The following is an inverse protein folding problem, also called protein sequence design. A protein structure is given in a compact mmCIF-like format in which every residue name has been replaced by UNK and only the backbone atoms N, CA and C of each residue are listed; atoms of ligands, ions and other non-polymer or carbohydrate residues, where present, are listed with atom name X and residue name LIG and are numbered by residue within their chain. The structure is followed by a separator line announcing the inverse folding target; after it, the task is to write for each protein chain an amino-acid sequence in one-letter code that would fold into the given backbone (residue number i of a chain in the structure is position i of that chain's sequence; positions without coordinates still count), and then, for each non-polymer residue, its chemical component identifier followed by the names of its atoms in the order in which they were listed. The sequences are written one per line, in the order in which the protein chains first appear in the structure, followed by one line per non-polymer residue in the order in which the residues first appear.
data_IF_786109594474
#
_entry.id   IF_786109594474
#
_cell.length_a   1.000
_cell.length_b   1.000
_cell.length_c   1.000
_cell.angle_alpha   90.00
_cell.angle_beta   90.00
_cell.angle_gamma   90.00
#
_symmetry.space_group_name_H-M   'P 1'
#
loop_
_entity.id
_entity.type
_entity.pdbx_description
1 polymer ?
#
# COMPACT_ATOMS: atom_id res chain seq x y z
N UNK A 1 2.15 17.97 -37.61
CA UNK A 1 2.46 17.02 -37.16
C UNK A 1 3.76 16.78 -36.65
N UNK A 2 3.88 17.03 -35.37
CA UNK A 2 5.71 16.66 -35.06
C UNK A 2 5.35 15.56 -33.38
N UNK A 3 5.40 13.85 -33.79
CA UNK A 3 5.44 13.20 -33.07
C UNK A 3 6.10 13.32 -31.99
N UNK A 4 5.90 13.41 -30.70
CA UNK A 4 6.63 13.60 -29.32
C UNK A 4 6.68 12.05 -28.53
N UNK A 5 7.60 11.36 -28.70
CA UNK A 5 7.91 10.38 -27.98
C UNK A 5 7.49 10.35 -26.50
N UNK A 6 6.39 9.87 -26.61
CA UNK A 6 5.76 8.95 -25.16
C UNK A 6 6.54 8.44 -24.44
N UNK A 7 7.53 9.18 -23.44
CA UNK A 7 8.48 8.81 -22.08
C UNK A 7 7.41 7.88 -21.26
N UNK A 8 7.55 6.24 -22.18
CA UNK A 8 6.78 5.03 -21.44
C UNK A 8 8.01 5.18 -19.78
N UNK A 9 7.46 5.40 -19.15
CA UNK A 9 7.90 4.87 -17.87
C UNK A 9 8.21 3.50 -17.43
N UNK A 10 9.84 2.97 -17.76
CA UNK A 10 9.77 1.37 -17.24
C UNK A 10 8.79 0.59 -17.01
N UNK A 11 7.97 -0.37 -17.45
CA UNK A 11 6.67 -1.28 -17.68
C UNK A 11 7.98 -2.42 -16.76
N UNK A 12 7.44 -2.31 -16.01
CA UNK A 12 8.07 -4.00 -14.88
C UNK A 12 7.86 -4.91 -15.81
N UNK A 13 8.90 -5.72 -16.22
CA UNK A 13 8.75 -6.54 -17.30
C UNK A 13 8.05 -7.70 -16.48
N UNK A 14 7.12 -8.67 -17.57
CA UNK A 14 6.61 -9.96 -16.65
C UNK A 14 7.25 -10.74 -15.54
N UNK A 15 7.12 -11.31 -14.44
CA UNK A 15 7.70 -11.97 -13.92
C UNK A 15 7.47 -13.27 -14.50
N UNK A 16 9.04 -13.86 -14.54
CA UNK A 16 9.62 -15.33 -15.16
C UNK A 16 8.44 -16.18 -13.55
N UNK A 17 7.80 -16.82 -14.28
CA UNK A 17 6.88 -17.83 -13.40
C UNK A 17 7.68 -19.09 -13.02
N UNK A 18 8.77 -19.72 -13.95
CA UNK A 18 9.54 -20.60 -13.72
C UNK A 18 10.48 -20.42 -12.70
N UNK A 19 10.80 -19.26 -12.41
CA UNK A 19 11.66 -18.86 -11.36
C UNK A 19 11.94 -19.07 -10.23
N UNK A 20 10.33 -19.52 -9.75
CA UNK A 20 9.81 -19.82 -8.24
C UNK A 20 8.81 -19.46 -7.85
N UNK A 21 8.58 -20.51 -6.79
CA UNK A 21 6.61 -19.79 -6.23
C UNK A 21 6.78 -18.54 -5.87
N UNK A 22 7.46 -18.24 -5.52
CA UNK A 22 7.50 -16.21 -5.50
C UNK A 22 7.10 -15.91 -7.00
N UNK A 23 8.03 -15.98 -7.80
CA UNK A 23 7.77 -15.67 -9.38
C UNK A 23 6.59 -15.64 -9.81
N UNK A 24 5.94 -17.48 -9.97
CA UNK A 24 5.05 -17.88 -10.37
C UNK A 24 3.79 -17.25 -9.50
N UNK A 25 3.59 -16.97 -7.95
CA UNK A 25 2.60 -16.05 -7.54
C UNK A 25 2.58 -15.03 -7.85
N UNK A 26 3.82 -13.97 -8.30
CA UNK A 26 3.88 -12.80 -8.77
C UNK A 26 3.56 -12.75 -10.36
N UNK A 27 3.25 -13.34 -11.21
CA UNK A 27 3.05 -13.48 -12.31
C UNK A 27 1.25 -13.73 -12.36
N UNK A 28 1.23 -14.72 -11.72
CA UNK A 28 -0.68 -14.50 -11.07
C UNK A 28 -1.48 -12.73 -11.15
N UNK A 29 -0.23 -12.39 -10.31
CA UNK A 29 -0.80 -10.74 -9.58
C UNK A 29 -0.91 -9.90 -10.85
N UNK A 30 0.66 -10.17 -11.67
CA UNK A 30 0.90 -8.69 -13.12
C UNK A 30 -0.24 -9.47 -13.82
N UNK A 31 -0.93 -11.06 -14.30
CA UNK A 31 -2.33 -11.49 -15.21
C UNK A 31 -3.40 -11.06 -14.60
N UNK A 32 -3.72 -10.51 -13.17
CA UNK A 32 -4.93 -10.09 -13.14
C UNK A 32 -4.84 -8.50 -13.19
N UNK A 33 -3.62 -8.01 -12.68
CA UNK A 33 -3.50 -6.22 -13.07
C UNK A 33 -3.67 -6.52 -14.85
N UNK A 34 -3.39 -6.62 -15.37
CA UNK A 34 -3.56 -6.66 -16.87
C UNK A 34 -5.11 -7.00 -17.49
N UNK A 35 -5.78 -8.25 -16.77
CA UNK A 35 -6.99 -8.42 -16.74
C UNK A 35 -7.88 -7.01 -16.44
N UNK A 36 -7.53 -6.54 -15.22
CA UNK A 36 -8.24 -5.30 -14.86
C UNK A 36 -7.88 -3.83 -15.50
N UNK A 37 -7.80 -4.06 -17.05
CA UNK A 37 -7.00 -2.75 -17.57
C UNK A 37 -5.48 -1.79 -17.39
N UNK A 38 -4.44 -2.95 -16.43
CA UNK A 38 -3.53 -2.80 -16.45
C UNK A 38 -3.30 -0.99 -15.44
N UNK A 39 -4.08 -0.60 -14.69
CA UNK A 39 -4.27 0.62 -13.52
C UNK A 39 -2.70 0.77 -13.09
N UNK A 40 -1.65 1.88 -12.86
CA UNK A 40 -0.85 2.08 -11.90
C UNK A 40 -0.74 2.13 -10.91
N UNK A 41 0.10 1.86 -10.18
CA UNK A 41 0.02 1.35 -8.61
C UNK A 41 -0.97 2.64 -8.07
N UNK A 42 -0.32 3.93 -8.12
CA UNK A 42 -0.85 5.00 -8.08
C UNK A 42 -2.13 5.09 -7.97
N UNK A 43 -2.97 4.89 -9.07
CA UNK A 43 -4.29 5.00 -9.74
C UNK A 43 -5.19 3.75 -8.76
N UNK A 44 -4.40 2.39 -8.19
CA UNK A 44 -5.09 1.50 -7.29
C UNK A 44 -4.95 2.26 -5.71
N UNK A 45 -4.19 2.57 -5.92
CA UNK A 45 -3.76 3.93 -4.16
C UNK A 45 -5.23 4.84 -4.27
N UNK A 46 -4.75 5.32 -5.33
CA UNK A 46 -5.73 6.83 -5.12
C UNK A 46 -7.12 6.67 -5.26
N UNK A 47 -7.56 5.95 -6.55
CA UNK A 47 -8.80 5.94 -6.95
C UNK A 47 -9.60 4.51 -6.64
N UNK A 48 -8.55 3.64 -6.90
CA UNK A 48 -9.31 2.45 -6.16
C UNK A 48 -9.28 1.73 -4.69
N UNK A 49 -8.73 2.75 -3.83
CA UNK A 49 -8.69 2.90 -2.26
C UNK A 49 -7.62 1.72 -1.98
N UNK A 50 -6.57 1.10 -2.51
CA UNK A 50 -5.55 0.04 -1.99
C UNK A 50 -4.99 0.50 -0.88
N UNK A 51 -5.06 0.03 0.24
CA UNK A 51 -4.37 0.51 1.57
C UNK A 51 -2.85 0.22 1.79
N UNK A 52 -2.25 -1.13 0.76
CA UNK A 52 -1.14 -0.99 0.35
C UNK A 52 0.11 -0.25 -0.18
N UNK A 53 0.73 0.54 0.42
CA UNK A 53 1.99 1.47 -0.25
C UNK A 53 2.60 0.65 -1.89
N UNK A 54 2.62 2.23 -2.73
CA UNK A 54 2.96 1.81 -4.16
C UNK A 54 4.62 1.24 -4.15
N UNK A 55 5.40 1.15 -3.16
CA UNK A 55 6.63 0.00 -3.35
C UNK A 55 6.38 -1.18 -2.86
N UNK A 56 4.94 -1.69 -2.53
CA UNK A 56 4.41 -2.66 -1.60
C UNK A 56 4.20 -3.77 -2.84
N UNK A 57 2.91 -3.07 -3.65
CA UNK A 57 2.04 -2.82 -4.86
C UNK A 57 3.40 -3.35 -5.91
N UNK A 58 3.71 -2.59 -6.09
CA UNK A 58 4.87 -3.08 -7.09
C UNK A 58 6.60 -3.75 -6.95
N UNK A 59 6.56 -4.22 -5.45
CA UNK A 59 7.52 -5.23 -4.95
C UNK A 59 6.45 -6.43 -5.24
N UNK A 60 5.25 -6.62 -4.79
CA UNK A 60 4.72 -8.00 -4.99
C UNK A 60 4.77 -8.53 -6.77
N UNK A 61 4.43 -7.26 -7.48
CA UNK A 61 4.11 -7.94 -8.95
C UNK A 61 5.59 -8.18 -9.56
N UNK A 62 6.82 -7.95 -8.29
CA UNK A 62 8.00 -8.00 -9.47
C UNK A 62 8.51 -9.23 -8.62
N UNK A 63 7.84 -10.40 -7.86
CA UNK A 63 8.21 -11.52 -7.67
C UNK A 63 9.32 -12.13 -6.99
N UNK A 64 10.59 -10.96 -6.73
CA UNK A 64 11.39 -11.34 -6.21
C UNK A 64 11.61 -12.09 -4.53
N UNK A 65 10.46 -12.02 -3.82
CA UNK A 65 9.61 -12.58 -2.83
C UNK A 65 8.41 -12.53 -2.55
N UNK A 66 7.90 -13.86 -2.26
CA UNK A 66 6.50 -13.44 -1.76
C UNK A 66 6.25 -12.49 -0.87
N UNK A 67 5.34 -11.57 -1.33
CA UNK A 67 4.57 -10.65 -0.62
C UNK A 67 3.52 -10.60 0.56
N UNK A 68 3.42 -10.16 1.62
CA UNK A 68 2.41 -10.19 2.72
C UNK A 68 1.34 -10.69 1.99
N UNK A 69 0.03 -11.53 3.16
CA UNK A 69 -1.12 -11.98 2.61
C UNK A 69 -1.35 -10.75 2.43
N UNK A 70 -1.51 -9.32 3.52
CA UNK A 70 -2.28 -7.96 3.28
C UNK A 70 -1.51 -7.45 2.21
N UNK A 71 -0.58 -7.04 1.71
CA UNK A 71 0.00 -6.99 0.78
C UNK A 71 -0.72 -6.97 -0.90
N UNK A 72 -1.17 -8.66 -0.52
CA UNK A 72 -1.78 -9.97 -1.79
C UNK A 72 -2.98 -9.25 -2.24
N UNK A 73 -3.95 -9.27 -0.59
CA UNK A 73 -5.24 -9.20 -0.34
C UNK A 73 -5.51 -7.52 -1.06
N UNK A 74 -4.71 -6.54 -0.43
CA UNK A 74 -5.27 -5.14 -1.39
C UNK A 74 -4.70 -5.47 -2.70
N UNK A 75 -3.86 -6.13 -3.35
CA UNK A 75 -3.62 -5.92 -4.51
C UNK A 75 -4.73 -6.51 -5.22
N UNK A 76 -5.41 -7.61 -5.08
CA UNK A 76 -6.41 -8.49 -5.06
C UNK A 76 -7.46 -7.56 -5.31
N UNK A 77 -8.46 -6.96 -4.12
CA UNK A 77 -9.70 -6.44 -3.36
C UNK A 77 -9.61 -5.42 -4.68
N UNK A 78 -8.72 -4.15 -4.51
CA UNK A 78 -8.97 -3.34 -5.60
C UNK A 78 -9.09 -3.59 -7.19
N UNK A 79 -8.60 -4.69 -7.69
CA UNK A 79 -8.66 -5.27 -8.90
C UNK A 79 -9.94 -6.00 -9.22
N UNK A 80 -9.85 -7.09 -8.52
CA UNK A 80 -10.66 -8.24 -8.45
C UNK A 80 -12.08 -8.18 -7.84
N UNK A 81 -12.21 -7.95 -6.91
CA UNK A 81 -13.79 -7.23 -6.07
C UNK A 81 -14.00 -6.27 -6.47
N UNK A 82 -13.18 -4.90 -6.20
CA UNK A 82 -13.14 -3.43 -7.21
C UNK A 82 -13.44 -3.05 -8.36
N UNK A 83 -12.87 -3.61 -9.08
CA UNK A 83 -12.95 -3.27 -11.18
C UNK A 83 -13.70 -4.53 -11.96
N UNK A 84 -13.61 -5.72 -11.23
CA UNK A 84 -14.41 -7.07 -12.14
C UNK A 84 -15.38 -7.22 -11.38
N UNK A 85 -15.37 -6.40 -10.21
CA UNK A 85 -17.09 -6.92 -9.82
C UNK A 85 -16.68 -8.27 -9.03
N UNK A 86 -16.19 -8.96 -9.01
CA UNK A 86 -15.99 -10.38 -8.39
C UNK A 86 -16.49 -10.38 -7.00
N UNK A 87 -17.52 -11.52 -6.32
CA UNK A 87 -17.60 -11.97 -4.79
C UNK A 87 -16.14 -12.23 -3.99
N UNK A 88 -16.07 -10.88 -3.00
CA UNK A 88 -15.29 -10.37 -2.67
C UNK A 88 -15.13 -11.89 -1.57
N UNK A 89 -15.99 -12.59 -1.05
CA UNK A 89 -15.39 -14.01 -0.13
C UNK A 89 -14.81 -15.12 -1.05
N UNK A 90 -15.12 -15.17 -2.08
CA UNK A 90 -14.68 -16.46 -2.99
C UNK A 90 -13.19 -15.52 -3.34
N UNK A 91 -13.62 -14.55 -3.69
CA UNK A 91 -11.62 -14.20 -4.27
C UNK A 91 -10.50 -14.45 -3.39
N UNK A 92 -11.59 -13.84 -2.18
CA UNK A 92 -10.43 -14.35 -0.80
C UNK A 92 -10.18 -15.33 -0.43
N UNK A 93 -10.72 -16.25 -0.81
CA UNK A 93 -10.74 -17.88 -0.31
C UNK A 93 -10.10 -18.58 -1.18
N UNK A 94 -9.88 -18.16 -2.40
CA UNK A 94 -8.99 -18.46 -3.51
C UNK A 94 -8.09 -17.60 -3.55
N UNK A 95 -7.65 -16.32 -3.57
CA UNK A 95 -6.42 -15.95 -3.25
C UNK A 95 -5.88 -16.08 -1.93
N UNK A 96 -6.30 -16.43 -0.84
CA UNK A 96 -5.99 -17.33 0.24
C UNK A 96 -4.96 -18.65 0.01
N UNK A 97 -6.08 -19.40 -0.34
CA UNK A 97 -5.24 -20.68 -0.53
C UNK A 97 -4.08 -20.78 -1.82
N UNK A 98 -3.87 -20.06 -2.69
CA UNK A 98 -2.84 -19.65 -3.90
C UNK A 98 -1.20 -19.47 -2.98
N UNK A 99 -1.96 -18.18 -1.91
CA UNK A 99 -1.16 -17.41 -1.55
C UNK A 99 -0.06 -18.93 -0.32
N UNK A 100 -0.88 -19.30 0.48
CA UNK A 100 -0.58 -20.20 1.27
C UNK A 100 0.05 -21.89 0.80
N UNK A 101 -0.17 -21.81 -0.25
CA UNK A 101 0.58 -22.91 -1.30
C UNK A 101 1.50 -22.24 -1.65
N UNK A 102 2.35 -21.30 -2.30
CA UNK A 102 3.05 -20.58 -2.68
C UNK A 102 4.01 -20.20 -1.70
N UNK A 103 3.76 -20.07 -0.24
CA UNK A 103 4.37 -20.15 1.45
C UNK A 103 4.95 -21.36 1.27
N UNK A 104 3.90 -22.23 1.60
CA UNK A 104 4.70 -23.80 1.91
C UNK A 104 5.73 -24.27 1.03
N UNK A 105 5.57 -23.93 -0.44
CA UNK A 105 6.46 -24.65 -1.28
C UNK A 105 8.20 -23.30 -1.29
N UNK A 106 8.03 -22.37 -0.94
CA UNK A 106 9.00 -21.42 -0.64
C UNK A 106 9.38 -22.11 0.51
N UNK A 107 8.90 -22.18 1.63
CA UNK A 107 9.26 -23.12 2.84
C UNK A 107 9.92 -24.57 2.91
N UNK A 108 9.79 -25.41 1.89
CA UNK A 108 10.04 -26.19 1.75
C UNK A 108 11.76 -26.72 1.10
N UNK A 109 12.35 -26.91 1.91
CA UNK A 109 14.09 -27.23 1.13
C UNK A 109 13.75 -28.52 0.18
N UNK A 110 14.16 -28.04 -1.32
CA UNK A 110 13.84 -29.08 -2.04
C UNK A 110 14.69 -30.56 -1.71
N UNK A 111 14.21 -31.27 -2.06
CA UNK A 111 14.54 -32.67 -1.38
C UNK A 111 15.74 -32.76 -2.19
N UNK A 112 17.37 -32.58 -2.25
CA UNK A 112 18.27 -33.08 -2.73
C UNK A 112 18.64 -34.07 -3.08
N UNK A 113 19.11 -34.61 -4.42
CA UNK A 113 18.98 -35.83 -4.92
C UNK A 113 19.83 -36.64 -4.35
N UNK A 114 19.50 -37.55 -3.88
CA UNK A 114 20.59 -38.40 -3.31
C UNK A 114 21.16 -39.05 -4.22
N UNK A 115 22.69 -38.53 -4.16
CA UNK A 115 23.75 -38.91 -4.39
C UNK A 115 24.11 -39.51 -4.05
N UNK A 116 24.62 -40.57 -4.44
CA UNK A 116 25.29 -42.30 -3.98
C UNK A 116 26.47 -42.09 -3.03
N UNK A 117 26.41 -43.19 -2.23
CA UNK A 117 27.78 -43.19 -1.08
C UNK A 117 29.17 -43.63 -1.86
N UNK A 118 30.21 -42.83 -0.88
CA UNK A 118 31.06 -44.29 -0.85
C UNK A 118 31.41 -44.54 0.73
N UNK A 119 31.52 -45.48 1.10
CA UNK A 119 32.43 -46.10 2.00
C UNK A 119 33.69 -45.65 2.87
N UNK A 120 33.86 -45.82 3.82
CA UNK A 120 34.93 -44.74 4.84
C UNK A 120 36.56 -45.58 4.99
N UNK A 121 37.72 -44.18 4.86
CA UNK A 121 38.62 -44.65 5.08
C UNK A 121 39.25 -43.20 6.29
N UNK A 122 39.08 -43.30 7.52
CA UNK A 122 40.10 -43.10 8.23
C UNK A 122 42.07 -43.02 8.44
N UNK A 123 42.33 -41.96 9.37
CA UNK A 123 42.66 -40.96 9.64
C UNK A 123 44.38 -40.22 9.43
N UNK A 124 44.09 -39.13 10.03
CA UNK A 124 45.72 -38.36 10.29
C UNK A 124 45.51 -37.12 10.18
N UNK A 125 46.14 -35.81 10.86
CA UNK A 125 46.35 -36.16 12.61
C UNK A 125 46.11 -34.70 12.70
N UNK A 126 45.62 -34.38 14.31
CA UNK A 126 46.20 -33.09 14.92
C UNK A 126 46.57 -32.20 14.47
N UNK A 127 45.70 -30.60 14.50
CA UNK A 127 46.54 -29.46 15.08
C UNK A 127 45.34 -27.89 15.32
N UNK A 128 44.63 -27.79 16.20
CA UNK A 128 44.14 -27.00 17.21
C UNK A 128 45.01 -25.98 17.63
N UNK A 129 45.01 -24.46 18.34
CA UNK A 129 43.68 -23.41 18.10
C UNK A 129 45.01 -22.39 17.57
N UNK A 130 44.23 -20.94 18.21
CA UNK A 130 44.51 -19.68 17.97
C UNK A 130 44.61 -18.95 16.69
N UNK A 131 44.17 -17.61 16.62
CA UNK A 131 43.38 -16.39 17.65
C UNK A 131 43.02 -15.19 16.44
N UNK A 132 42.44 -14.65 17.69
CA UNK A 132 41.40 -13.50 17.46
C UNK A 132 42.61 -12.26 16.13
N UNK A 133 41.44 -11.13 16.00
CA UNK A 133 41.50 -10.01 16.14
C UNK A 133 41.58 -9.26 14.70
N UNK A 134 40.66 -8.93 14.37
CA UNK A 134 40.35 -7.33 14.08
C UNK A 134 41.05 -6.34 12.77
N UNK A 135 40.62 -5.45 12.19
CA UNK A 135 41.45 -4.31 11.63
C UNK A 135 39.52 -3.70 11.16
N UNK A 136 38.71 -2.94 11.91
CA UNK A 136 38.31 -2.11 11.49
C UNK A 136 38.70 -0.65 10.55
N UNK A 137 38.43 -0.61 9.33
CA UNK A 137 38.88 1.13 8.72
C UNK A 137 37.71 1.63 8.46
N UNK A 138 37.30 2.53 9.09
CA UNK A 138 36.40 3.48 8.97
C UNK A 138 37.06 4.78 8.05
N UNK A 139 36.57 4.96 7.29
CA UNK A 139 37.27 5.99 6.03
C UNK A 139 36.23 7.63 5.89
N UNK A 140 36.51 8.58 6.83
CA UNK A 140 35.99 9.96 7.12
C UNK A 140 36.21 10.14 5.84
N UNK A 141 35.12 10.83 5.05
CA UNK A 141 34.86 12.16 3.92
C UNK A 141 34.98 13.06 4.93
N UNK A 142 36.10 14.46 4.35
CA UNK A 142 36.07 15.50 4.73
C UNK A 142 35.59 16.36 3.42
N UNK A 143 34.61 17.25 3.79
CA UNK A 143 34.26 18.41 3.03
C UNK A 143 35.51 19.84 2.84
N UNK A 144 35.56 20.07 2.07
CA UNK A 144 36.08 21.96 2.21
C UNK A 144 35.08 22.34 0.14
N UNK A 145 34.93 23.34 0.90
CA UNK A 145 34.15 24.10 -0.79
C UNK A 145 35.09 25.33 -1.31
N UNK A 146 34.78 25.51 -2.17
CA UNK A 146 35.54 26.53 -2.97
C UNK A 146 34.37 27.28 -3.83
N UNK A 147 34.08 29.03 -3.52
CA UNK A 147 33.39 29.67 -4.33
C UNK A 147 34.49 30.64 -5.35
N UNK A 148 34.15 31.65 -5.82
CA UNK A 148 34.12 33.13 -6.91
C UNK A 148 34.75 32.82 -7.72
N UNK A 149 33.61 33.41 -8.80
CA UNK A 149 33.16 34.83 -9.78
C UNK A 149 34.71 35.30 -10.27
N UNK A 150 34.40 35.33 -11.78
CA UNK A 150 34.65 36.44 -12.80
C UNK A 150 33.48 37.01 -13.53
N UNK A 151 33.91 38.13 -13.99
CA UNK A 151 33.02 39.32 -13.96
C UNK A 151 32.70 39.67 -15.49
N UNK A 152 31.28 40.27 -16.59
CA UNK A 152 31.31 41.19 -17.17
C UNK A 152 31.99 41.43 -18.73
N UNK A 153 31.62 41.73 -19.64
CA UNK A 153 30.45 42.64 -20.72
C UNK A 153 30.05 42.55 -21.87
N UNK A 154 28.95 42.29 -22.15
CA UNK A 154 27.98 43.49 -22.61
C UNK A 154 28.40 43.58 -24.02
N UNK A 155 27.48 43.93 -24.89
CA UNK A 155 27.20 44.14 -26.18
C UNK A 155 25.50 44.54 -26.60
N UNK A 156 24.99 45.87 -26.95
CA UNK A 156 23.93 45.73 -27.23
C UNK A 156 23.76 46.04 -28.68
N UNK A 157 22.37 45.22 -29.43
CA UNK A 157 21.61 45.47 -30.23
C UNK A 157 20.48 45.92 -30.01
N UNK A 158 19.45 46.93 -29.67
CA UNK A 158 18.24 46.89 -29.61
C UNK A 158 17.75 47.54 -31.29
N UNK A 159 17.08 46.43 -31.84
CA UNK A 159 16.20 46.47 -32.93
C UNK A 159 14.65 46.08 -32.79
N UNK A 160 13.93 47.05 -32.70
CA UNK A 160 12.52 46.98 -32.71
C UNK A 160 11.51 46.06 -33.26
N UNK A 161 10.91 45.15 -32.99
CA UNK A 161 9.40 44.80 -33.30
C UNK A 161 8.59 44.79 -32.02
N UNK A 162 7.99 45.58 -31.94
CA UNK A 162 6.96 45.72 -30.93
C UNK A 162 5.58 45.10 -31.88
N UNK A 163 5.22 44.20 -30.98
CA UNK A 163 3.94 43.75 -32.09
C UNK A 163 3.69 42.39 -31.29
N UNK A 164 2.66 41.68 -31.23
CA UNK A 164 1.91 40.22 -30.78
C UNK A 164 3.41 39.54 -29.47
N UNK A 165 2.97 39.74 -28.49
CA UNK A 165 3.17 38.32 -27.38
C UNK A 165 2.29 38.74 -26.88
N UNK A 166 1.10 39.22 -27.14
CA UNK A 166 -0.27 38.67 -26.27
C UNK A 166 -0.79 37.16 -26.85
N UNK A 167 -1.36 36.42 -25.49
CA UNK A 167 -1.33 34.83 -26.03
C UNK A 167 -0.37 34.07 -26.14
N UNK A 168 0.79 34.16 -24.84
CA UNK A 168 0.91 33.27 -24.74
C UNK A 168 0.15 32.45 -23.35
N UNK A 169 -0.84 31.18 -23.64
CA UNK A 169 -1.43 30.45 -22.41
C UNK A 169 -0.09 30.52 -21.74
N UNK A 170 -0.23 30.42 -20.33
CA UNK A 170 0.76 30.05 -19.41
C UNK A 170 0.37 28.49 -19.27
N UNK A 171 0.94 27.66 -19.76
CA UNK A 171 1.44 26.94 -19.79
C UNK A 171 1.85 26.11 -18.64
N UNK A 172 0.53 26.07 -17.45
CA UNK A 172 0.83 25.26 -16.32
C UNK A 172 1.59 24.12 -16.29
N UNK A 173 2.72 23.91 -16.30
CA UNK A 173 3.16 22.84 -15.72
C UNK A 173 2.83 22.24 -14.32
N UNK A 174 1.54 21.71 -14.41
CA UNK A 174 0.65 20.91 -14.03
C UNK A 174 2.00 20.08 -13.41
N UNK A 175 3.13 19.87 -12.52
CA UNK A 175 3.73 18.75 -11.59
C UNK A 175 2.91 17.54 -11.69
N UNK A 176 3.20 16.47 -12.10
CA UNK A 176 2.08 15.45 -11.99
C UNK A 176 2.81 14.76 -10.19
N UNK A 177 2.94 15.49 -9.86
CA UNK A 177 2.82 15.31 -8.01
C UNK A 177 1.26 14.38 -7.71
N UNK A 178 1.24 13.65 -8.18
CA UNK A 178 -0.35 12.30 -7.86
C UNK A 178 -1.28 13.67 -7.09
N UNK A 179 -2.22 13.97 -8.20
CA UNK A 179 -3.28 14.64 -7.70
C UNK A 179 -4.10 13.44 -6.75
N UNK A 180 -4.47 14.47 -5.28
CA UNK A 180 -5.25 13.15 -4.93
C UNK A 180 -6.52 13.45 -5.60
N UNK A 181 -7.58 12.31 -5.52
CA UNK A 181 -8.37 12.00 -6.15
C UNK A 181 -9.77 12.27 -5.85
N UNK A 182 -10.37 13.35 -6.30
CA UNK A 182 -11.51 14.70 -6.07
C UNK A 182 -12.32 13.83 -5.17
N UNK A 183 -13.42 14.24 -4.23
CA UNK A 183 -14.20 13.52 -3.19
C UNK A 183 -15.17 13.45 -5.05
N UNK A 184 -16.16 11.77 -4.38
CA UNK A 184 -17.35 11.59 -5.40
C UNK A 184 -17.81 13.00 -5.75
N UNK A 185 -18.53 13.22 -4.26
CA UNK A 185 -19.72 14.71 -4.63
C UNK A 185 -19.31 15.88 -4.17
N UNK A 186 -19.27 16.83 -5.27
CA UNK A 186 -18.69 17.97 -5.02
C UNK A 186 -19.10 19.09 -3.84
N UNK A 187 -17.94 19.60 -2.83
CA UNK A 187 -18.05 20.11 -1.79
C UNK A 187 -18.18 19.24 -0.39
N UNK A 188 -17.67 17.72 -0.78
CA UNK A 188 -17.36 17.16 0.86
C UNK A 188 -16.23 16.95 0.71
N UNK A 189 -15.93 16.90 2.17
CA UNK A 189 -14.61 16.99 3.12
C UNK A 189 -15.09 16.41 4.36
N UNK A 190 -14.35 15.75 4.60
CA UNK A 190 -14.11 15.43 6.26
C UNK A 190 -12.96 15.74 7.34
N UNK A 191 -12.69 15.66 8.06
CA UNK A 191 -12.10 16.20 9.08
C UNK A 191 -11.77 14.69 10.35
N UNK A 192 -10.93 14.14 10.85
CA UNK A 192 -10.72 12.85 11.65
C UNK A 192 -10.37 14.10 12.87
N UNK A 193 -11.20 13.72 14.25
CA UNK A 193 -11.81 14.33 15.15
C UNK A 193 -10.40 13.53 16.53
N UNK A 194 -10.51 12.25 16.27
CA UNK A 194 -9.65 11.26 16.98
C UNK A 194 -10.44 9.98 17.64
N UNK A 195 -9.59 9.17 18.05
CA UNK A 195 -9.73 8.12 18.47
C UNK A 195 -10.74 8.61 19.61
N UNK A 196 -11.76 8.16 19.89
CA UNK A 196 -12.66 8.38 21.51
C UNK A 196 -12.60 7.00 22.09
N UNK A 197 -12.71 6.01 22.05
CA UNK A 197 -12.34 4.88 22.10
C UNK A 197 -11.12 3.81 21.92
N UNK A 198 -10.83 3.21 23.01
CA UNK A 198 -9.70 2.19 22.41
C UNK A 198 -8.22 2.66 21.66
N UNK A 199 -7.47 3.46 22.39
CA UNK A 199 -6.50 4.07 21.49
C UNK A 199 -5.32 2.71 20.82
N UNK A 200 -4.45 3.52 20.10
CA UNK A 200 -3.75 2.47 18.92
C UNK A 200 -2.80 1.78 20.04
N UNK A 201 -2.18 0.61 19.94
CA UNK A 201 -1.98 -0.64 20.58
C UNK A 201 -2.29 -0.93 21.92
N UNK A 202 -3.46 -0.35 22.06
CA UNK A 202 -4.43 -1.10 23.32
C UNK A 202 -4.01 -2.59 23.42
N UNK A 203 -3.51 -3.28 24.39
CA UNK A 203 -4.03 -4.28 24.90
C UNK A 203 -5.07 -5.24 25.24
N UNK A 204 -5.56 -6.26 24.18
CA UNK A 204 -6.56 -6.75 24.47
C UNK A 204 -6.83 -8.18 24.88
N UNK A 205 -7.39 -8.82 25.75
CA UNK A 205 -7.25 -10.58 26.25
C UNK A 205 -8.54 -10.96 24.73
N UNK A 206 -7.68 -12.15 24.43
CA UNK A 206 -8.21 -13.16 23.11
C UNK A 206 -10.39 -13.12 23.40
N UNK A 207 -10.77 -13.04 22.51
CA UNK A 207 -12.01 -13.55 22.55
C UNK A 207 -12.80 -12.13 23.04
N UNK A 208 -12.42 -11.14 23.35
CA UNK A 208 -12.81 -10.29 23.83
C UNK A 208 -13.67 -9.13 22.89
N UNK A 209 -14.69 -8.18 23.17
CA UNK A 209 -15.76 -7.70 22.65
C UNK A 209 -15.43 -6.44 23.16
N UNK A 210 -15.20 -5.47 22.14
CA UNK A 210 -14.94 -3.98 22.68
C UNK A 210 -16.06 -2.70 21.37
N UNK A 211 -16.39 -2.05 21.67
CA UNK A 211 -16.43 -0.82 21.39
C UNK A 211 -15.71 0.28 20.57
N UNK A 212 -15.05 0.18 19.40
CA UNK A 212 -14.12 1.32 19.21
C UNK A 212 -14.61 1.93 18.57
N UNK A 213 -14.52 3.66 18.88
CA UNK A 213 -15.20 5.24 18.14
C UNK A 213 -14.37 5.99 18.00
N UNK A 214 -14.85 6.50 16.48
CA UNK A 214 -14.09 7.59 16.45
C UNK A 214 -14.85 8.78 16.13
N UNK A 215 -14.11 10.60 16.23
CA UNK A 215 -14.95 10.99 15.94
C UNK A 215 -14.54 11.72 14.59
N UNK A 216 -15.35 12.33 14.06
CA UNK A 216 -15.23 12.86 12.52
C UNK A 216 -16.04 14.33 12.61
N UNK A 217 -15.57 15.25 11.54
CA UNK A 217 -16.39 16.63 11.20
C UNK A 217 -16.16 16.35 10.31
N UNK A 218 -17.80 16.96 9.57
CA UNK A 218 -18.15 17.36 8.53
C UNK A 218 -17.96 18.76 7.97
N UNK A 219 -16.35 18.66 7.26
CA UNK A 219 -15.79 20.34 6.78
C UNK A 219 -16.12 20.59 5.52
N UNK A 220 -16.96 19.98 4.77
CA UNK A 220 -17.13 20.07 3.72
C UNK A 220 -18.66 20.87 3.54
N UNK A 221 -19.53 21.42 2.21
CA UNK A 221 -20.75 22.57 2.53
C UNK A 221 -21.93 21.58 1.99
N UNK A 222 -21.52 20.03 1.69
CA UNK A 222 -22.88 19.30 1.72
C UNK A 222 -22.88 18.72 2.91
N UNK A 223 -24.65 17.99 3.43
CA UNK A 223 -24.50 17.12 4.15
C UNK A 223 -23.99 15.77 4.01
N UNK A 224 -23.96 15.18 5.16
CA UNK A 224 -23.72 13.84 5.09
C UNK A 224 -25.39 12.89 5.64
N UNK A 225 -25.57 12.66 4.48
CA UNK A 225 -27.13 11.55 4.22
C UNK A 225 -26.88 10.10 3.59
N UNK A 226 -27.15 9.08 4.68
CA UNK A 226 -27.15 7.70 3.40
C UNK A 226 -25.64 7.09 3.72
N UNK A 227 -24.84 7.81 4.38
CA UNK A 227 -23.31 7.09 4.51
C UNK A 227 -23.50 6.82 5.44
N UNK A 228 -21.83 5.93 5.33
CA UNK A 228 -21.58 4.33 6.01
C UNK A 228 -20.12 4.36 6.45
N UNK A 229 -19.92 3.98 7.63
CA UNK A 229 -18.33 3.50 7.10
C UNK A 229 -18.06 1.87 6.98
N UNK A 230 -17.46 1.83 5.65
CA UNK A 230 -17.24 0.32 5.20
C UNK A 230 -15.88 -0.32 5.94
N UNK A 231 -15.40 -1.64 6.06
CA UNK A 231 -14.59 -2.09 6.41
C UNK A 231 -13.45 -2.30 5.08
N UNK A 232 -12.59 -1.59 4.65
CA UNK A 232 -11.65 -2.01 3.45
C UNK A 232 -10.87 -2.72 3.48
N UNK A 233 -10.59 -3.42 4.94
CA UNK A 233 -9.33 -4.43 4.96
C UNK A 233 -8.40 -4.46 6.27
N UNK A 234 -8.21 -5.65 6.71
CA UNK A 234 -6.85 -5.37 7.93
C UNK A 234 -5.70 -6.03 7.32
N UNK A 235 -4.59 -6.00 8.75
CA UNK A 235 -3.24 -6.41 8.76
C UNK A 235 -3.56 -7.09 10.10
N UNK A 236 -3.01 -8.16 10.35
CA UNK A 236 -2.90 -9.37 11.47
C UNK A 236 -2.12 -10.54 11.16
N UNK A 237 -1.82 -11.14 12.16
CA UNK A 237 -0.96 -12.31 12.30
C UNK A 237 -2.83 -13.14 12.76
N UNK A 238 -2.79 -14.48 11.58
CA UNK A 238 -3.85 -15.23 12.00
C UNK A 238 -5.54 -14.88 11.57
N UNK A 239 -6.46 -14.68 12.45
CA UNK A 239 -8.03 -14.98 11.96
C UNK A 239 -8.35 -13.56 12.88
N UNK A 240 -8.71 -12.74 12.14
CA UNK A 240 -8.49 -11.16 11.86
C UNK A 240 -9.68 -11.08 12.88
N UNK A 241 -10.10 -9.64 13.39
CA UNK A 241 -10.66 -9.12 14.38
C UNK A 241 -11.96 -9.04 13.71
N UNK A 242 -13.33 -9.59 14.27
CA UNK A 242 -14.55 -9.92 13.50
C UNK A 242 -14.98 -8.61 13.71
N UNK A 243 -15.56 -7.73 12.55
CA UNK A 243 -16.14 -6.61 12.91
C UNK A 243 -17.50 -6.71 11.52
N UNK A 244 -18.52 -5.93 11.79
CA UNK A 244 -19.34 -5.78 10.92
C UNK A 244 -18.72 -5.41 9.32
N UNK A 245 -19.19 -5.50 8.41
CA UNK A 245 -18.97 -5.00 6.99
C UNK A 245 -18.99 -3.37 6.82
N UNK A 246 -20.20 -2.90 7.67
CA UNK A 246 -20.64 -1.73 7.53
C UNK A 246 -21.12 -0.81 8.72
N UNK A 247 -20.85 0.20 9.15
CA UNK A 247 -21.77 0.92 10.36
C UNK A 247 -22.20 2.40 9.44
N UNK A 248 -23.56 2.26 9.73
CA UNK A 248 -24.28 3.98 9.68
C UNK A 248 -23.33 5.00 9.91
N UNK A 249 -23.27 5.80 9.35
CA UNK A 249 -22.82 7.10 9.64
C UNK A 249 -24.37 8.43 10.01
N UNK A 250 -24.45 8.80 11.37
CA UNK A 250 -25.74 9.59 11.41
C UNK A 250 -25.27 10.68 10.43
N UNK A 251 -26.78 11.63 10.33
CA UNK A 251 -26.95 12.61 9.14
C UNK A 251 -25.99 13.95 10.19
N UNK A 252 -25.20 14.32 9.73
CA UNK A 252 -24.45 15.33 10.10
C UNK A 252 -24.06 16.71 8.60
N UNK A 253 -24.76 17.73 9.32
CA UNK A 253 -24.55 18.89 8.52
C UNK A 253 -23.10 19.50 8.53
N UNK A 254 -22.96 20.27 7.50
CA UNK A 254 -21.79 21.24 7.35
C UNK A 254 -21.49 21.74 8.88
N UNK A 255 -19.89 21.56 9.07
CA UNK A 255 -19.80 22.25 10.63
C UNK A 255 -19.96 21.39 11.70
N UNK A 256 -20.49 19.94 11.55
CA UNK A 256 -20.89 19.56 12.82
C UNK A 256 -20.12 18.54 12.89
N UNK A 257 -20.29 17.85 14.22
CA UNK A 257 -19.40 16.53 14.16
C UNK A 257 -19.65 15.39 15.01
N UNK A 258 -19.70 13.96 14.38
CA UNK A 258 -20.09 13.03 14.68
C UNK A 258 -19.06 11.51 15.13
N UNK A 259 -19.59 11.14 15.81
CA UNK A 259 -19.03 9.77 16.71
C UNK A 259 -19.86 8.56 16.09
N UNK A 260 -18.80 7.97 15.88
CA UNK A 260 -19.28 6.15 14.94
C UNK A 260 -18.42 5.43 15.83
N UNK A 261 -19.27 4.54 16.23
CA UNK A 261 -18.92 3.33 16.43
C UNK A 261 -18.84 2.07 15.81
N UNK A 262 -18.12 0.99 16.44
CA UNK A 262 -18.14 -0.28 15.57
C UNK A 262 -17.69 -0.86 16.74
N UNK A 263 -18.59 -2.12 16.76
CA UNK A 263 -18.24 -3.31 17.86
C UNK A 263 -17.45 -4.32 17.21
N UNK A 264 -16.27 -4.50 18.00
CA UNK A 264 -15.45 -6.01 17.94
C UNK A 264 -15.20 -7.05 18.62
N UNK A 265 -14.61 -7.69 17.94
CA UNK A 265 -14.41 -9.53 18.61
C UNK A 265 -12.77 -9.11 18.58
N UNK A 266 -12.22 -9.63 19.24
CA UNK A 266 -10.55 -10.00 19.21
C UNK A 266 -10.48 -11.26 18.66
N UNK A 267 -9.69 -11.66 18.07
CA UNK A 267 -9.46 -13.35 17.96
C UNK A 267 -9.14 -14.14 18.89
N UNK A 268 -8.90 -15.68 18.78
CA UNK A 268 -9.08 -16.44 19.84
C UNK A 268 -7.77 -16.60 19.94
N UNK A 269 -7.35 -16.26 19.23
CA UNK A 269 -5.51 -16.45 19.17
C UNK A 269 -4.65 -15.07 19.37
N UNK A 270 -3.27 -14.79 20.31
CA UNK A 270 -2.21 -13.85 20.50
C UNK A 270 -1.98 -13.10 19.14
N UNK A 271 -1.89 -11.87 18.97
CA UNK A 271 -0.94 -11.24 17.74
C UNK A 271 -1.78 -9.74 17.62
N UNK A 272 -1.51 -9.23 16.57
CA UNK A 272 -2.00 -7.81 16.79
C UNK A 272 -2.96 -7.64 15.73
N UNK A 273 -4.19 -6.76 15.62
CA UNK A 273 -5.43 -6.40 14.90
C UNK A 273 -5.17 -5.22 14.39
N UNK A 274 -5.37 -4.89 12.87
CA UNK A 274 -5.05 -3.12 12.45
C UNK A 274 -6.36 -3.91 11.74
N UNK A 275 -7.24 -2.64 11.63
CA UNK A 275 -8.52 -2.56 10.38
C UNK A 275 -9.02 -1.13 9.99
N UNK A 276 -9.16 -1.12 9.31
CA UNK A 276 -9.07 -0.13 8.23
C UNK A 276 -10.69 0.27 7.86
N UNK A 277 -10.88 1.67 7.61
CA UNK A 277 -12.19 1.94 7.39
C UNK A 277 -12.09 3.29 6.52
N UNK A 278 -13.48 3.21 5.30
CA UNK A 278 -13.28 4.38 4.32
C UNK A 278 -14.72 4.42 4.77
N UNK A 279 -15.21 6.21 4.28
CA UNK A 279 -16.50 6.53 4.06
C UNK A 279 -17.35 5.96 2.88
N UNK A 280 -18.22 5.50 2.35
CA UNK A 280 -19.12 4.95 1.57
C UNK A 280 -20.44 5.42 1.11
N UNK A 281 -21.08 5.79 0.57
CA UNK A 281 -22.54 5.56 -0.14
C UNK A 281 -23.27 4.65 0.49
N UNK A 282 -24.40 4.60 -0.03
CA UNK A 282 -25.42 3.27 0.30
C UNK A 282 -25.32 2.31 -1.09
N UNK A 283 -24.44 2.45 -2.06
CA UNK A 283 -24.30 1.90 -3.10
C UNK A 283 -22.54 1.37 -3.06
N UNK A 284 -22.09 1.54 -1.71
CA UNK A 284 -20.68 1.40 -1.98
C UNK A 284 -19.53 1.63 -2.44
N UNK A 285 -20.30 3.14 -3.01
CA UNK A 285 -19.17 3.84 -3.78
C UNK A 285 -17.72 5.22 -2.83
N UNK A 286 -16.86 4.80 -2.70
CA UNK A 286 -16.20 5.82 -1.92
C UNK A 286 -16.28 7.16 -2.26
N UNK A 287 -16.80 7.92 -0.96
CA UNK A 287 -16.94 9.02 -0.73
C UNK A 287 -16.24 10.41 -1.10
N UNK A 288 -14.97 9.76 -0.44
CA UNK A 288 -13.53 10.53 -0.36
C UNK A 288 -12.20 9.80 -0.85
N UNK A 289 -11.83 9.79 -1.66
CA UNK A 289 -11.48 8.05 -2.28
C UNK A 289 -9.80 9.13 -1.74
N UNK A 290 -9.53 10.05 -2.03
CA UNK A 290 -8.44 10.77 -1.70
C UNK A 290 -7.84 10.70 -0.47
N UNK A 291 -8.68 10.44 0.79
CA UNK A 291 -8.82 10.69 2.34
C UNK A 291 -7.77 9.16 2.51
N UNK A 292 -7.37 9.50 3.44
CA UNK A 292 -6.76 8.01 4.36
C UNK A 292 -8.15 7.44 4.72
N UNK A 293 -8.21 6.12 5.08
CA UNK A 293 -8.43 5.32 5.93
C UNK A 293 -8.33 5.58 7.17
N UNK A 294 -9.37 5.41 8.27
CA UNK A 294 -8.86 5.76 9.24
C UNK A 294 -8.96 3.88 9.89
N UNK A 295 -8.46 3.97 11.40
CA UNK A 295 -7.87 2.58 11.59
C UNK A 295 -8.36 2.73 12.90
N UNK A 296 -8.18 1.08 13.46
CA UNK A 296 -7.73 0.92 14.98
C UNK A 296 -7.12 0.02 14.78
N UNK A 297 -6.29 -0.03 15.81
CA UNK A 297 -4.73 -1.33 16.22
C UNK A 297 -4.89 -1.95 17.64
N UNK A 298 -4.86 -2.94 17.59
CA UNK A 298 -4.92 -3.79 18.98
C UNK A 298 -3.59 -4.48 18.87
N UNK A 299 -3.45 -4.98 20.11
CA UNK A 299 -2.46 -6.07 20.45
C UNK A 299 -3.47 -6.87 21.19
N UNK A 300 -3.61 -8.16 20.71
CA UNK A 300 -4.24 -9.22 21.45
C UNK A 300 -3.09 -10.28 22.13
N UNK A 301 -3.72 -10.24 23.21
CA UNK A 301 -3.08 -11.10 24.42
C UNK A 301 -3.47 -12.47 25.00
N UNK A 302 -3.04 -13.29 25.06
CA UNK A 302 -3.75 -14.19 26.12
C UNK A 302 -4.43 -13.68 27.46
#
# INVERSE_FOLDING_TARGET
MIDTPARRGRTAGCPDAAAGPAAAFAHRLWDLKRRAGDPSYDRMRGEYGALASKSALSAAARGRRLPSWDTTWEFVRVLEVGLLGEPEDEVRARWRAAWEQARAQAGTPSPTPTAAAPEPGEPGVTGTPAESAGRARRRAWRRAPVAAAVVATALLAAGTIAGIEALRPEGGTEDPRAAVPPPLIAGDASEFGGDITVPDGTEIPTGTRFVKTWEFRNTGTVPWIGRYLRREGSFGDGDDCRTPHRVPIPRTMPGESVRVSVEVRAPDEPGHCQVYWKMVDGKGRLLLPGHRAVFFFVRVVA
#
